data_IF_081980862329
#
_entry.id   IF_081980862329
#
_cell.length_a   1.000
_cell.length_b   1.000
_cell.length_c   1.000
_cell.angle_alpha   90.00
_cell.angle_beta   90.00
_cell.angle_gamma   90.00
#
_symmetry.space_group_name_H-M   'P 1'
#
loop_
_entity.id
_entity.type
_entity.pdbx_description
1 polymer ?
#
# COMPACT_ATOMS: atom_id res chain seq x y z
N UNK A 1 -23.49 0.28 -19.71
CA UNK A 1 -22.70 0.18 -18.50
C UNK A 1 -22.14 -1.25 -19.00
N UNK A 2 -20.72 -1.46 -18.77
CA UNK A 2 -20.62 -3.01 -18.83
C UNK A 2 -20.46 -3.50 -18.02
N UNK A 3 -21.11 -4.38 -17.19
CA UNK A 3 -20.85 -5.19 -16.17
C UNK A 3 -20.13 -6.21 -16.31
N UNK A 4 -18.49 -6.17 -16.38
CA UNK A 4 -17.83 -7.09 -16.31
C UNK A 4 -17.58 -7.56 -15.05
N UNK A 5 -17.48 -8.80 -15.42
CA UNK A 5 -17.70 -9.92 -14.10
C UNK A 5 -16.18 -10.17 -13.42
N UNK A 6 -16.39 -10.00 -11.66
CA UNK A 6 -14.95 -9.45 -11.25
C UNK A 6 -13.89 -11.24 -11.29
N UNK A 7 -14.00 -11.79 -11.86
CA UNK A 7 -13.50 -13.11 -12.15
C UNK A 7 -12.29 -13.59 -13.09
N UNK A 8 -11.80 -12.46 -14.19
CA UNK A 8 -11.16 -13.11 -14.95
C UNK A 8 -10.46 -11.58 -15.47
N UNK A 9 -10.24 -10.97 -14.60
CA UNK A 9 -9.46 -9.96 -15.33
C UNK A 9 -7.79 -9.86 -15.19
N UNK A 10 -7.36 -9.24 -16.26
CA UNK A 10 -5.76 -9.71 -15.85
C UNK A 10 -5.01 -8.44 -14.59
N UNK A 11 -3.67 -9.41 -14.35
CA UNK A 11 -3.51 -8.29 -13.14
C UNK A 11 -3.06 -7.08 -13.16
N UNK A 12 -3.17 -6.69 -14.81
CA UNK A 12 -3.26 -4.84 -14.93
C UNK A 12 -4.41 -4.24 -14.77
N UNK A 13 -5.66 -5.00 -15.42
CA UNK A 13 -6.44 -4.72 -14.66
C UNK A 13 -7.06 -4.91 -13.17
N UNK A 14 -6.56 -5.38 -12.63
CA UNK A 14 -6.64 -5.67 -10.96
C UNK A 14 -6.14 -4.67 -10.65
N UNK A 15 -5.16 -3.96 -10.62
CA UNK A 15 -4.65 -3.09 -10.26
C UNK A 15 -5.01 -1.44 -10.20
N UNK A 16 -5.25 -1.78 -11.26
CA UNK A 16 -6.29 -0.76 -11.81
C UNK A 16 -7.40 0.20 -11.52
N UNK A 17 -7.96 -1.71 -11.04
CA UNK A 17 -9.64 -1.07 -10.04
C UNK A 17 -9.19 -0.93 -8.76
N UNK A 18 -7.85 -1.59 -8.09
CA UNK A 18 -7.67 -0.88 -6.79
C UNK A 18 -7.12 0.53 -6.71
N UNK A 19 -6.46 0.84 -7.59
CA UNK A 19 -6.21 2.26 -8.21
C UNK A 19 -7.43 3.56 -7.57
N UNK A 20 -8.10 3.40 -8.50
CA UNK A 20 -9.46 3.66 -8.82
C UNK A 20 -10.39 4.19 -7.78
N UNK A 21 -10.83 3.17 -7.37
CA UNK A 21 -11.41 2.10 -6.12
C UNK A 21 -11.10 3.11 -5.02
N UNK A 22 -9.60 3.06 -4.40
CA UNK A 22 -9.28 4.03 -3.98
C UNK A 22 -9.15 5.19 -4.17
N UNK A 23 -9.67 5.82 -5.00
CA UNK A 23 -9.49 7.85 -5.35
C UNK A 23 -8.25 7.90 -6.03
N UNK A 24 -7.11 7.17 -6.15
CA UNK A 24 -5.65 7.46 -6.50
C UNK A 24 -5.76 7.93 -8.47
N UNK A 25 -5.13 9.00 -8.21
CA UNK A 25 -4.14 9.58 -9.47
C UNK A 25 -3.57 8.09 -10.09
N UNK A 26 -2.66 7.45 -11.07
CA UNK A 26 -1.59 7.10 -11.22
C UNK A 26 -0.47 7.25 -11.09
N UNK A 27 -0.35 8.63 -10.75
CA UNK A 27 0.95 9.37 -9.66
C UNK A 27 1.28 8.95 -8.77
N UNK A 28 0.41 9.34 -7.85
CA UNK A 28 -0.37 9.42 -6.68
C UNK A 28 0.39 7.53 -6.32
N UNK A 29 -0.84 6.96 -6.54
CA UNK A 29 -0.75 5.36 -6.31
C UNK A 29 0.97 5.00 -6.98
N UNK A 30 1.33 5.27 -7.67
CA UNK A 30 3.01 5.35 -8.04
C UNK A 30 3.93 5.99 -6.65
N UNK A 31 3.75 7.18 -6.46
CA UNK A 31 4.89 7.04 -4.97
C UNK A 31 4.31 6.76 -4.09
N UNK A 32 3.42 6.03 -4.10
CA UNK A 32 2.85 5.42 -2.51
C UNK A 32 3.58 4.10 -2.27
N UNK A 33 4.32 3.80 -3.85
CA UNK A 33 4.79 2.31 -4.01
C UNK A 33 6.35 2.46 -3.99
N UNK A 34 6.82 4.20 -4.10
CA UNK A 34 8.38 4.71 -4.64
C UNK A 34 8.52 4.33 -6.00
N UNK A 35 7.42 4.21 -7.01
CA UNK A 35 7.19 4.33 -8.67
C UNK A 35 7.66 5.42 -9.15
N UNK A 36 7.89 5.39 -10.39
CA UNK A 36 7.32 6.56 -10.94
C UNK A 36 5.46 5.83 -11.81
N UNK A 37 5.03 7.43 -12.46
CA UNK A 37 4.07 7.11 -13.08
C UNK A 37 4.09 6.89 -13.95
N UNK A 38 5.08 6.57 -14.77
CA UNK A 38 5.53 6.32 -15.93
C UNK A 38 5.43 4.42 -15.61
N UNK A 39 5.92 4.26 -14.71
CA UNK A 39 6.10 2.85 -14.29
C UNK A 39 4.99 2.29 -14.24
N UNK A 40 3.98 2.74 -13.32
CA UNK A 40 2.73 2.37 -12.82
C UNK A 40 1.60 2.01 -14.06
N UNK A 41 1.57 3.28 -15.12
CA UNK A 41 1.08 3.64 -16.70
C UNK A 41 1.51 2.20 -17.21
N UNK A 42 2.66 1.88 -17.33
CA UNK A 42 2.81 0.23 -18.07
C UNK A 42 2.42 -0.49 -17.74
N UNK A 43 3.00 -0.85 -16.07
CA UNK A 43 1.81 -2.12 -15.39
C UNK A 43 0.23 -1.90 -16.03
N UNK A 44 -0.44 -1.01 -15.89
CA UNK A 44 -2.05 -1.02 -16.29
C UNK A 44 -1.91 -1.18 -17.26
N UNK A 45 -1.32 -0.94 -18.33
CA UNK A 45 -1.45 -1.15 -19.93
C UNK A 45 -0.65 -2.80 -20.12
N UNK A 46 -0.13 -3.35 -19.24
CA UNK A 46 0.74 -5.37 -19.55
C UNK A 46 1.72 -4.68 -20.34
N UNK A 47 1.83 -3.69 -20.32
CA UNK A 47 3.19 -3.67 -21.17
C UNK A 47 4.62 -3.78 -20.58
N UNK A 48 4.88 -3.72 -19.29
CA UNK A 48 5.39 -4.67 -18.66
C UNK A 48 5.17 -5.40 -17.23
N UNK A 49 6.04 -6.58 -17.39
CA UNK A 49 5.76 -7.47 -16.26
C UNK A 49 6.18 -6.97 -14.65
N UNK A 50 5.14 -6.89 -13.66
CA UNK A 50 5.21 -6.69 -12.67
C UNK A 50 5.29 -7.12 -11.21
N UNK A 51 6.96 -6.62 -10.92
CA UNK A 51 7.66 -7.87 -9.82
C UNK A 51 6.77 -7.89 -8.79
N UNK A 52 7.25 -9.39 -8.40
CA UNK A 52 6.97 -9.79 -6.84
C UNK A 52 6.62 -8.74 -5.91
N UNK A 53 7.70 -8.10 -5.26
CA UNK A 53 7.59 -7.06 -4.68
C UNK A 53 6.88 -5.70 -4.48
N UNK A 54 6.30 -5.52 -5.97
CA UNK A 54 5.26 -4.41 -5.86
C UNK A 54 4.48 -5.19 -5.45
N UNK A 55 3.85 -6.51 -6.22
CA UNK A 55 2.37 -7.02 -5.58
C UNK A 55 2.43 -7.03 -3.75
N UNK A 56 3.60 -7.26 -3.12
CA UNK A 56 3.86 -6.99 -1.90
C UNK A 56 3.69 -5.86 -1.17
N UNK A 57 4.35 -4.81 -2.06
CA UNK A 57 3.88 -3.54 -1.79
C UNK A 57 2.76 -2.92 -1.46
N UNK A 58 1.84 -3.85 -2.57
CA UNK A 58 0.80 -2.83 -2.83
C UNK A 58 -0.07 -3.72 -1.62
N UNK A 59 0.12 -5.02 -1.24
CA UNK A 59 -0.64 -5.57 -0.25
C UNK A 59 -0.68 -4.93 1.04
N UNK A 60 0.93 -4.25 1.72
CA UNK A 60 0.64 -3.52 2.86
C UNK A 60 0.49 -2.01 2.58
N UNK A 61 0.67 -1.76 1.69
CA UNK A 61 0.81 0.23 1.34
C UNK A 61 -1.25 -0.04 1.34
N UNK A 62 -1.88 -0.49 0.55
CA UNK A 62 -3.08 -0.29 -0.02
C UNK A 62 -4.12 -1.42 0.52
N UNK A 63 -3.92 -2.52 1.22
CA UNK A 63 -4.42 -3.80 2.19
C UNK A 63 -5.21 -4.69 1.48
N UNK A 64 -5.01 -4.30 -0.12
CA UNK A 64 -5.50 -5.45 -0.92
C UNK A 64 -5.01 -6.29 -0.99
N UNK A 65 -5.61 -8.04 -1.17
CA UNK A 65 -4.80 -9.20 -1.03
C UNK A 65 -4.12 -9.68 -2.19
N UNK A 66 -2.93 -10.03 -2.07
CA UNK A 66 -1.90 -10.29 -2.60
C UNK A 66 -2.18 -11.88 -3.58
N UNK A 67 -3.47 -12.84 -3.26
CA UNK A 67 -3.58 -13.73 -3.86
C UNK A 67 -5.48 -13.12 -5.03
N UNK A 68 -5.51 -12.10 -4.69
CA UNK A 68 -6.38 -11.51 -5.32
C UNK A 68 -5.67 -10.66 -6.72
N UNK A 69 -5.11 -10.09 -6.32
CA UNK A 69 -3.96 -9.28 -7.76
C UNK A 69 -3.64 -9.78 -8.11
N UNK A 70 -3.02 -11.52 -7.76
CA UNK A 70 -2.62 -12.56 -8.93
C UNK A 70 -3.44 -13.56 -9.40
N UNK A 71 -4.78 -13.73 -9.19
CA UNK A 71 -5.56 -15.00 -9.63
C UNK A 71 -6.64 -14.73 -9.16
N UNK A 72 -7.19 -13.30 -8.70
CA UNK A 72 -8.50 -13.04 -8.28
C UNK A 72 -9.45 -13.88 -7.32
N UNK A 73 -8.83 -14.16 -6.39
CA UNK A 73 -9.24 -15.40 -5.24
C UNK A 73 -9.70 -14.32 -4.21
N UNK A 74 -11.11 -14.44 -3.70
CA UNK A 74 -11.22 -13.74 -2.67
C UNK A 74 -10.44 -13.62 -1.17
N UNK A 75 -10.78 -13.08 -0.30
CA UNK A 75 -11.05 -11.31 -0.14
C UNK A 75 -10.31 -10.94 -1.37
N UNK A 76 -10.75 -9.90 -1.22
CA UNK A 76 -10.22 -8.36 -2.70
C UNK A 76 -9.12 -7.98 -1.62
N UNK A 77 -9.70 -7.26 -0.07
CA UNK A 77 -8.92 -6.40 0.70
C UNK A 77 -8.62 -7.77 1.97
N UNK A 78 -7.46 -7.69 2.31
CA UNK A 78 -7.45 -8.05 4.01
C UNK A 78 -7.83 -6.86 4.67
N UNK A 79 -8.60 -7.60 5.95
CA UNK A 79 -9.02 -6.87 6.73
C UNK A 79 -8.33 -6.11 7.67
N UNK A 80 -9.14 -4.94 8.06
CA UNK A 80 -7.61 -4.39 8.97
C UNK A 80 -7.15 -5.66 9.90
N UNK A 81 -6.20 -5.18 10.29
CA UNK A 81 -5.11 -5.70 11.16
C UNK A 81 -6.05 -5.66 12.33
N UNK A 82 -6.24 -6.99 12.92
CA UNK A 82 -6.89 -7.16 14.33
C UNK A 82 -6.01 -6.08 15.00
N UNK A 83 -7.04 -5.18 15.72
CA UNK A 83 -6.46 -4.69 17.06
C UNK A 83 -5.29 -5.30 17.70
N UNK A 84 -3.84 -4.81 18.15
CA UNK A 84 -3.03 -5.24 19.14
C UNK A 84 -4.12 -5.71 20.43
N UNK A 85 -4.36 -6.92 20.61
CA UNK A 85 -5.17 -7.22 22.02
C UNK A 85 -4.41 -7.51 22.89
N UNK A 86 -3.23 -6.88 23.21
CA UNK A 86 -2.06 -7.30 24.15
C UNK A 86 -1.31 -5.61 24.30
N UNK A 87 -2.20 -5.45 25.64
CA UNK A 87 -2.14 -4.38 26.61
C UNK A 87 -0.74 -3.59 26.69
N UNK A 88 0.17 -4.63 26.73
CA UNK A 88 1.66 -4.41 27.01
C UNK A 88 2.52 -4.23 26.26
N UNK A 89 1.79 -4.54 25.12
CA UNK A 89 2.42 -4.27 23.69
C UNK A 89 1.84 -3.03 22.97
N UNK A 90 0.87 -2.56 23.48
CA UNK A 90 0.13 -1.01 23.20
C UNK A 90 0.47 -0.09 23.83
N UNK A 91 1.26 -0.77 25.38
CA UNK A 91 2.13 0.29 26.42
C UNK A 91 3.89 0.39 25.77
N UNK A 92 4.19 -0.46 25.13
CA UNK A 92 5.46 -0.88 24.64
C UNK A 92 5.58 0.35 23.66
N UNK A 93 4.63 0.39 22.64
CA UNK A 93 4.49 1.21 21.42
C UNK A 93 4.62 2.72 21.82
N UNK A 94 3.49 2.81 22.86
CA UNK A 94 3.12 4.07 23.65
C UNK A 94 4.49 4.64 24.26
N UNK A 95 4.98 3.84 24.86
CA UNK A 95 6.58 4.41 25.68
C UNK A 95 7.64 4.80 24.64
N UNK A 96 7.76 3.95 23.60
CA UNK A 96 9.22 3.76 22.58
C UNK A 96 8.34 4.35 21.77
N UNK A 97 8.72 6.23 20.94
CA UNK A 97 8.75 6.59 20.24
C UNK A 97 9.51 6.10 19.33
N UNK A 98 10.14 4.58 19.21
CA UNK A 98 11.46 3.72 18.51
C UNK A 98 10.87 3.53 17.20
N UNK A 99 9.73 3.25 16.84
CA UNK A 99 9.20 3.24 15.75
C UNK A 99 9.48 4.71 14.61
N UNK A 100 8.55 5.42 15.29
CA UNK A 100 9.07 6.77 14.24
C UNK A 100 10.42 6.87 13.84
N UNK A 101 11.38 7.19 14.98
CA UNK A 101 12.46 7.22 15.12
C UNK A 101 13.48 6.25 13.60
N UNK A 102 12.98 4.62 13.72
CA UNK A 102 13.55 4.10 12.44
C UNK A 102 12.42 3.96 11.47
N UNK A 103 11.55 4.88 11.27
CA UNK A 103 11.16 5.38 9.57
C UNK A 103 11.52 6.32 9.44
N UNK A 104 12.04 7.00 10.24
CA UNK A 104 12.82 8.76 9.72
C UNK A 104 14.54 8.54 9.37
N UNK A 105 15.04 7.48 10.00
CA UNK A 105 16.32 7.14 9.38
C UNK A 105 16.27 6.11 7.67
N UNK A 106 15.28 5.35 8.08
CA UNK A 106 15.47 4.78 6.56
C UNK A 106 14.68 5.39 5.52
N UNK A 107 14.13 6.49 5.80
CA UNK A 107 12.96 7.35 4.13
C UNK A 107 13.79 8.72 4.26
N UNK A 108 15.25 9.30 4.96
CA UNK A 108 15.40 10.57 4.94
C UNK A 108 14.73 11.33 4.25
N UNK A 109 13.44 11.46 5.03
CA UNK A 109 12.78 12.30 5.30
C UNK A 109 12.67 13.39 6.26
N UNK A 110 13.08 14.90 6.41
CA UNK A 110 13.24 15.90 7.19
C UNK A 110 12.23 16.56 7.37
N UNK A 111 11.38 15.91 8.50
CA UNK A 111 9.98 16.95 9.24
C UNK A 111 10.69 17.45 10.66
N UNK A 112 11.13 18.81 10.66
CA UNK A 112 11.09 19.47 11.62
C UNK A 112 9.50 19.45 12.38
N UNK A 113 9.82 19.04 13.92
CA UNK A 113 8.42 19.10 14.07
C UNK A 113 8.53 20.36 15.19
N UNK A 114 7.28 21.02 15.25
CA UNK A 114 7.37 22.14 15.21
C UNK A 114 6.50 22.02 17.07
N UNK A 115 6.92 22.47 17.94
CA UNK A 115 6.14 22.40 19.14
C UNK A 115 6.59 21.49 20.52
N UNK A 116 8.15 20.84 20.63
CA UNK A 116 9.00 19.87 21.17
C UNK A 116 9.65 21.14 22.16
N UNK A 117 8.96 21.68 23.28
CA UNK A 117 9.84 22.50 24.33
C UNK A 117 10.94 22.11 25.00
N UNK A 118 12.06 21.94 24.97
CA UNK A 118 13.57 21.83 25.42
C UNK A 118 13.13 22.09 26.98
N UNK A 119 12.85 21.05 27.63
CA UNK A 119 13.41 20.84 29.29
C UNK A 119 14.99 20.44 29.38
#
# INVERSE_FOLDING_TARGET
MRLRPPSLEPLNERIREVREEQGFTQGQFAEKLGLTQGTMTRYERGTADVPKYVIVAMEHVFRVNGRWLLYGESPKYLGMPKPIQHPELLAAIKQKGLIYAFLEKLLKVSTKVPGLKRG
#
